data_IF_490264186989
#
_entry.id   IF_490264186989
#
_cell.length_a   1.000
_cell.length_b   1.000
_cell.length_c   1.000
_cell.angle_alpha   90.00
_cell.angle_beta   90.00
_cell.angle_gamma   90.00
#
_symmetry.space_group_name_H-M   'P 1'
#
loop_
_entity.id
_entity.type
_entity.pdbx_description
1 polymer ?
#
# COMPACT_ATOMS: atom_id res chain seq x y z
N UNK A 1 8.20 -46.46 7.66
CA UNK A 1 6.86 -45.46 7.44
C UNK A 1 5.96 -45.76 8.46
N UNK A 2 6.12 -46.91 8.68
CA UNK A 2 4.80 -47.10 9.91
C UNK A 2 5.41 -46.44 11.00
N UNK A 3 6.23 -46.54 11.38
CA UNK A 3 6.93 -45.68 12.42
C UNK A 3 6.89 -44.00 12.50
N UNK A 4 6.83 -43.69 11.66
CA UNK A 4 6.73 -41.85 10.76
C UNK A 4 5.05 -41.96 10.93
N UNK A 5 3.87 -43.08 10.54
CA UNK A 5 2.84 -42.74 10.28
C UNK A 5 1.93 -42.50 12.54
N UNK A 6 2.56 -43.19 12.80
CA UNK A 6 2.33 -44.00 14.45
C UNK A 6 2.89 -42.68 14.85
N UNK A 7 4.03 -42.01 14.74
CA UNK A 7 4.76 -40.52 15.45
C UNK A 7 3.45 -39.73 15.20
N UNK A 8 3.12 -39.51 13.83
CA UNK A 8 2.49 -38.54 13.63
C UNK A 8 1.16 -38.44 14.19
N UNK A 9 0.13 -40.09 13.96
CA UNK A 9 -0.63 -40.22 14.75
C UNK A 9 -0.90 -39.65 16.38
N UNK A 10 0.24 -39.93 17.05
CA UNK A 10 0.58 -39.77 18.36
C UNK A 10 1.01 -38.54 18.54
N UNK A 11 1.44 -37.71 17.44
CA UNK A 11 1.59 -36.19 17.56
C UNK A 11 0.18 -35.55 17.67
N UNK A 12 -0.53 -35.59 16.50
CA UNK A 12 -1.98 -35.62 16.27
C UNK A 12 -2.65 -35.28 17.32
N UNK A 13 -2.43 -35.97 18.56
CA UNK A 13 -3.61 -36.10 19.89
C UNK A 13 -2.89 -35.61 20.99
N UNK A 14 -1.25 -35.62 20.84
CA UNK A 14 -1.06 -34.38 21.96
C UNK A 14 -0.60 -33.16 21.95
N UNK A 15 -0.39 -32.52 20.52
CA UNK A 15 -0.28 -31.30 20.29
C UNK A 15 -1.57 -30.49 19.63
N UNK A 16 -2.78 -31.28 19.78
CA UNK A 16 -3.97 -30.60 19.15
C UNK A 16 -4.43 -29.32 19.81
N UNK A 17 -3.53 -27.99 19.96
CA UNK A 17 -3.89 -26.81 20.57
C UNK A 17 -5.03 -26.41 19.43
N UNK A 18 -6.61 -25.99 19.79
CA UNK A 18 -7.48 -25.37 19.55
C UNK A 18 -7.27 -24.01 19.78
N UNK A 19 -7.06 -22.99 18.81
CA UNK A 19 -7.48 -21.48 18.74
C UNK A 19 -8.29 -21.13 18.52
N UNK A 20 -9.00 -20.26 18.75
CA UNK A 20 -9.36 -19.08 18.35
C UNK A 20 -8.58 -18.40 17.16
N UNK A 21 -8.98 -18.57 16.18
CA UNK A 21 -8.16 -18.08 14.80
C UNK A 21 -8.59 -16.91 14.35
N UNK A 22 -7.79 -15.45 13.96
CA UNK A 22 -8.40 -14.34 12.93
C UNK A 22 -7.34 -14.23 12.50
N UNK A 23 -7.46 -14.48 11.29
CA UNK A 23 -6.57 -14.83 9.72
C UNK A 23 -6.51 -13.40 8.93
N UNK A 24 -5.72 -12.35 8.97
CA UNK A 24 -6.21 -11.35 8.18
C UNK A 24 -5.26 -11.42 6.79
N UNK A 25 -6.06 -10.76 5.58
CA UNK A 25 -5.03 -11.05 4.45
C UNK A 25 -5.10 -9.42 4.09
N UNK A 26 -4.23 -8.49 3.81
CA UNK A 26 -4.16 -7.38 2.90
C UNK A 26 -4.59 -7.64 1.53
N UNK A 27 -5.56 -6.77 1.29
CA UNK A 27 -6.55 -6.95 -0.31
C UNK A 27 -6.38 -5.53 -0.61
N UNK A 28 -6.34 -5.17 -2.62
CA UNK A 28 -6.76 -4.31 -2.80
C UNK A 28 -8.21 -4.88 -3.68
N UNK A 29 -8.60 -3.85 -4.33
CA UNK A 29 -9.97 -3.96 -4.93
C UNK A 29 -10.17 -2.97 -5.84
N UNK A 30 -10.95 -2.92 -6.46
CA UNK A 30 -11.41 -1.80 -7.95
C UNK A 30 -12.77 -0.97 -7.88
N UNK A 31 -13.61 -2.28 -7.22
CA UNK A 31 -15.33 -2.14 -7.64
C UNK A 31 -15.97 -1.83 -6.54
N UNK A 32 -15.97 -1.15 -6.00
CA UNK A 32 -16.72 -0.86 -4.79
C UNK A 32 -18.38 -1.66 -4.47
N UNK A 33 -18.72 -1.23 -5.44
CA UNK A 33 -20.31 -1.75 -5.86
C UNK A 33 -20.11 -3.13 -6.02
N UNK A 34 -19.36 -3.82 -6.82
CA UNK A 34 -19.19 -4.87 -6.84
C UNK A 34 -19.12 -6.01 -5.20
N UNK A 35 -18.41 -5.28 -4.22
CA UNK A 35 -18.37 -5.68 -3.07
C UNK A 35 -19.85 -5.49 -2.37
N UNK A 36 -20.38 -4.50 -2.32
CA UNK A 36 -21.75 -4.49 -1.31
C UNK A 36 -22.77 -5.49 -2.22
N UNK A 37 -22.31 -5.82 -3.66
CA UNK A 37 -23.72 -6.82 -3.88
C UNK A 37 -23.15 -8.49 -3.44
N UNK A 38 -21.86 -8.48 -2.59
CA UNK A 38 -21.36 -9.46 -2.38
C UNK A 38 -21.53 -9.53 -0.73
N UNK A 39 -22.21 -8.55 -0.10
CA UNK A 39 -22.53 -8.03 1.33
C UNK A 39 -23.29 -9.41 1.51
N UNK A 40 -22.75 -10.14 2.62
CA UNK A 40 -24.35 -10.78 3.21
C UNK A 40 -24.50 -10.08 4.90
N UNK A 41 -25.93 -9.95 4.71
CA UNK A 41 -25.71 -8.96 6.06
C UNK A 41 -27.34 -10.18 6.97
N UNK A 42 -27.59 -10.66 5.75
CA UNK A 42 -29.28 -11.75 6.75
C UNK A 42 -28.67 -12.81 8.09
N UNK A 43 -27.38 -13.30 7.96
CA UNK A 43 -27.12 -13.94 8.82
C UNK A 43 -26.86 -13.29 10.23
N UNK A 44 -28.22 -13.46 10.87
CA UNK A 44 -27.90 -13.16 12.67
C UNK A 44 -26.33 -14.03 13.33
N UNK A 45 -26.35 -15.26 12.98
CA UNK A 45 -24.73 -15.66 13.15
C UNK A 45 -23.50 -15.65 12.69
N UNK A 46 -23.30 -14.39 11.51
CA UNK A 46 -22.45 -13.98 11.27
C UNK A 46 -21.31 -12.81 12.34
N UNK A 47 -23.16 -12.00 13.10
CA UNK A 47 -22.92 -11.18 13.32
C UNK A 47 -22.08 -10.60 15.13
N UNK A 48 -21.79 -11.85 15.62
CA UNK A 48 -20.98 -12.19 16.49
C UNK A 48 -19.83 -11.14 16.60
N UNK A 49 -18.36 -11.32 15.45
CA UNK A 49 -17.20 -10.37 15.29
C UNK A 49 -17.07 -8.94 14.77
N UNK A 50 -18.49 -8.77 13.87
CA UNK A 50 -18.98 -7.30 13.28
C UNK A 50 -19.74 -6.93 14.48
N UNK A 51 -20.38 -7.35 15.26
CA UNK A 51 -20.55 -6.69 16.01
C UNK A 51 -19.75 -6.09 17.15
N UNK A 52 -18.52 -7.01 17.51
CA UNK A 52 -17.55 -5.98 18.87
C UNK A 52 -16.78 -5.38 17.47
N UNK A 53 -16.76 -5.21 15.95
CA UNK A 53 -15.97 -4.53 15.02
C UNK A 53 -16.48 -3.15 14.71
N UNK A 54 -17.98 -3.09 14.70
CA UNK A 54 -18.73 -1.62 14.66
C UNK A 54 -18.51 -0.74 15.54
N UNK A 55 -17.87 0.30 15.28
CA UNK A 55 -17.68 1.35 15.92
C UNK A 55 -19.14 1.93 16.02
N UNK A 56 -19.49 2.72 15.87
CA UNK A 56 -20.92 3.40 16.20
C UNK A 56 -21.31 2.60 16.85
N UNK A 57 -21.60 1.32 17.43
CA UNK A 57 -22.37 0.42 18.39
C UNK A 57 -21.38 0.70 19.59
N UNK A 58 -20.36 0.09 19.40
CA UNK A 58 -18.89 0.39 20.39
C UNK A 58 -19.31 1.97 20.99
N UNK A 59 -19.36 2.81 20.12
CA UNK A 59 -19.67 4.47 20.76
C UNK A 59 -20.76 4.80 21.45
N UNK A 60 -21.91 3.69 21.03
CA UNK A 60 -23.51 4.12 21.58
C UNK A 60 -23.39 3.28 22.90
N UNK A 61 -23.07 1.94 22.70
CA UNK A 61 -23.22 1.50 24.10
C UNK A 61 -22.31 1.59 25.34
N UNK A 62 -21.35 1.95 25.46
CA UNK A 62 -20.32 2.54 25.88
C UNK A 62 -19.36 1.05 26.47
N UNK A 63 -19.51 -0.04 25.92
CA UNK A 63 -18.67 -0.69 26.27
C UNK A 63 -17.45 -0.60 25.71
N UNK A 64 -16.56 -0.65 27.01
CA UNK A 64 -15.43 -0.08 27.42
C UNK A 64 -14.03 -0.83 25.88
N UNK A 65 -13.58 -0.44 25.01
CA UNK A 65 -12.98 -1.05 24.40
C UNK A 65 -11.30 0.35 25.35
N UNK A 66 -11.69 0.56 26.50
CA UNK A 66 -11.19 1.73 26.83
C UNK A 66 -10.86 3.24 26.00
N UNK A 67 -10.71 4.40 26.77
CA UNK A 67 -10.55 5.36 26.02
C UNK A 67 -9.90 5.65 25.05
N UNK A 68 -8.92 4.86 24.60
CA UNK A 68 -7.91 4.74 23.53
C UNK A 68 -8.43 4.24 22.47
N UNK A 69 -9.47 2.63 22.73
CA UNK A 69 -9.75 2.14 21.64
C UNK A 69 -10.98 3.12 21.16
N UNK A 70 -11.89 3.60 21.78
CA UNK A 70 -13.21 4.40 20.91
C UNK A 70 -12.65 5.82 20.35
N UNK A 71 -11.67 6.78 21.00
CA UNK A 71 -10.67 7.32 20.48
C UNK A 71 -10.27 7.04 18.87
N UNK A 72 -9.83 5.92 18.63
CA UNK A 72 -9.10 5.17 17.46
C UNK A 72 -10.44 5.13 16.55
N UNK A 73 -11.29 4.41 17.20
CA UNK A 73 -12.34 3.98 16.44
C UNK A 73 -13.22 5.57 15.74
N UNK A 74 -13.72 6.45 16.32
CA UNK A 74 -13.95 7.88 16.65
C UNK A 74 -13.04 8.58 15.29
N UNK A 75 -12.26 8.14 15.17
CA UNK A 75 -10.96 8.98 14.32
C UNK A 75 -11.18 8.00 13.00
N UNK A 76 -11.63 6.66 12.86
CA UNK A 76 -11.63 6.05 11.78
C UNK A 76 -12.41 5.78 11.02
N UNK A 77 -13.85 6.02 11.53
CA UNK A 77 -15.24 6.05 11.65
C UNK A 77 -15.64 6.51 10.24
N UNK A 78 -15.00 7.41 9.76
CA UNK A 78 -15.83 8.13 9.01
C UNK A 78 -14.93 7.58 7.14
N UNK A 79 -13.84 6.49 7.17
CA UNK A 79 -12.59 6.07 6.05
C UNK A 79 -13.10 5.02 6.03
N UNK A 80 -13.12 4.23 7.49
CA UNK A 80 -13.06 2.54 7.65
C UNK A 80 -14.57 2.00 7.18
N UNK A 81 -14.79 1.25 6.57
CA UNK A 81 -16.22 0.20 5.98
C UNK A 81 -15.95 -1.21 6.22
N UNK A 82 -16.75 -1.64 6.67
CA UNK A 82 -17.03 -2.94 7.30
C UNK A 82 -17.59 -3.68 6.76
N UNK A 83 -17.43 -4.79 5.61
CA UNK A 83 -18.58 -5.20 5.05
C UNK A 83 -18.50 -7.06 5.47
N UNK A 84 -19.54 -7.37 6.01
CA UNK A 84 -19.69 -9.40 5.84
C UNK A 84 -19.91 -9.89 4.44
N UNK A 85 -18.99 -10.94 4.54
CA UNK A 85 -18.99 -11.72 3.01
C UNK A 85 -19.66 -12.54 3.43
N UNK A 86 -19.95 -13.23 4.54
CA UNK A 86 -20.60 -14.58 4.65
C UNK A 86 -19.73 -15.80 6.07
N UNK A 87 -20.40 -16.89 5.71
CA UNK A 87 -19.57 -17.77 5.94
C UNK A 87 -18.68 -18.39 4.71
N UNK A 88 -17.53 -19.09 5.32
CA UNK A 88 -16.90 -20.01 4.36
C UNK A 88 -16.68 -21.17 4.84
N UNK A 89 -16.49 -22.36 4.65
CA UNK A 89 -15.89 -23.29 5.16
C UNK A 89 -14.26 -23.35 4.33
N UNK A 90 -13.30 -23.85 5.64
CA UNK A 90 -11.85 -23.39 4.98
C UNK A 90 -11.59 -25.03 5.19
N UNK A 91 -10.71 -25.56 4.28
CA UNK A 91 -9.60 -26.70 4.77
C UNK A 91 -8.36 -26.03 5.10
N UNK A 92 -7.62 -26.45 5.88
CA UNK A 92 -6.11 -26.63 6.07
C UNK A 92 -5.32 -28.05 5.45
N UNK A 93 -4.76 -27.89 4.46
CA UNK A 93 -3.89 -29.54 3.93
C UNK A 93 -3.06 -29.96 4.53
N UNK A 94 -2.40 -30.54 4.78
CA UNK A 94 -1.61 -31.66 5.57
C UNK A 94 -0.22 -32.04 4.75
N UNK A 95 -0.35 -31.44 3.43
CA UNK A 95 0.53 -31.85 2.19
C UNK A 95 1.62 -32.54 2.35
N UNK A 96 2.53 -31.39 3.32
CA UNK A 96 4.14 -31.38 3.56
C UNK A 96 4.58 -32.91 3.99
N UNK A 97 3.33 -33.00 5.37
CA UNK A 97 3.93 -34.37 5.92
C UNK A 97 3.84 -35.73 5.49
N UNK A 98 2.72 -35.64 4.19
CA UNK A 98 1.66 -36.59 3.54
C UNK A 98 2.47 -37.11 2.22
N UNK A 99 3.60 -36.32 1.64
CA UNK A 99 4.50 -36.34 0.77
C UNK A 99 5.58 -37.32 1.49
N UNK A 100 5.87 -37.16 2.76
CA UNK A 100 6.57 -37.72 3.72
C UNK A 100 6.54 -38.97 3.97
N UNK A 101 5.09 -39.55 3.57
CA UNK A 101 4.77 -41.05 3.99
C UNK A 101 3.61 -41.53 3.43
N UNK A 102 3.96 -41.03 2.01
CA UNK A 102 3.01 -42.11 0.97
C UNK A 102 2.24 -41.55 0.06
N UNK A 103 2.13 -41.71 -1.09
CA UNK A 103 0.60 -41.51 -1.89
C UNK A 103 0.00 -42.37 -1.93
N UNK A 104 -0.52 -42.23 -0.96
CA UNK A 104 -1.92 -43.20 -0.32
C UNK A 104 -2.86 -42.54 -0.11
N UNK A 105 -4.46 -41.86 -0.91
CA UNK A 105 -5.24 -41.55 -0.61
C UNK A 105 -5.61 -40.51 0.41
N UNK A 106 -5.75 -39.44 -0.16
CA UNK A 106 -6.17 -38.33 0.31
C UNK A 106 -5.78 -37.39 0.67
N UNK A 107 -5.09 -35.81 0.64
CA UNK A 107 -4.96 -35.24 1.71
C UNK A 107 -5.62 -35.28 2.75
N UNK A 108 -5.19 -35.49 4.09
CA UNK A 108 -5.99 -35.53 5.38
C UNK A 108 -5.36 -33.92 5.66
N UNK A 109 -7.17 -33.22 5.06
CA UNK A 109 -7.72 -31.47 5.34
C UNK A 109 -8.18 -31.57 6.84
N UNK A 110 -7.77 -30.24 7.74
CA UNK A 110 -9.38 -30.96 8.97
C UNK A 110 -9.98 -29.28 8.10
N UNK A 111 -11.46 -29.60 7.97
CA UNK A 111 -12.51 -28.33 7.66
C UNK A 111 -12.78 -27.69 8.47
N UNK A 112 -12.85 -26.42 8.80
CA UNK A 112 -13.09 -25.28 9.90
C UNK A 112 -14.22 -24.66 9.26
N UNK A 113 -15.09 -24.39 10.10
CA UNK A 113 -16.23 -22.75 9.34
C UNK A 113 -15.32 -21.46 10.04
N UNK A 114 -15.41 -20.75 9.12
CA UNK A 114 -14.73 -19.24 9.05
C UNK A 114 -15.91 -18.21 8.68
N UNK A 115 -16.03 -17.00 9.34
CA UNK A 115 -16.75 -16.07 9.19
C UNK A 115 -15.96 -15.05 8.66
N UNK A 116 -16.36 -14.01 7.16
CA UNK A 116 -15.41 -13.24 6.34
C UNK A 116 -15.46 -12.10 6.95
N UNK A 117 -15.04 -11.44 7.15
CA UNK A 117 -15.45 -9.90 7.23
C UNK A 117 -14.45 -8.64 6.66
N UNK A 118 -14.67 -8.06 5.67
CA UNK A 118 -13.91 -7.71 4.86
C UNK A 118 -13.85 -5.89 5.40
N UNK A 119 -12.75 -5.14 5.82
CA UNK A 119 -12.62 -3.56 6.15
C UNK A 119 -11.98 -3.11 4.90
N UNK A 120 -12.80 -2.11 4.37
CA UNK A 120 -12.33 -1.45 3.05
C UNK A 120 -11.62 -0.11 4.14
N UNK A 121 -10.86 0.73 2.99
CA UNK A 121 -10.36 2.30 3.17
C UNK A 121 -10.90 2.41 1.49
N UNK A 122 -12.52 3.52 1.64
CA UNK A 122 -13.36 4.00 0.68
C UNK A 122 -12.17 4.88 -0.38
N UNK A 123 -10.72 5.35 0.57
CA UNK A 123 -10.33 6.29 -0.63
C UNK A 123 -8.95 5.78 -1.41
N UNK A 124 -8.56 5.03 -0.63
CA UNK A 124 -7.09 3.99 -0.85
C UNK A 124 -7.18 2.62 -1.99
N UNK A 125 -8.68 2.68 -1.78
CA UNK A 125 -9.16 0.87 -2.54
C UNK A 125 -7.90 -0.04 -1.84
N UNK A 126 -7.86 -0.15 -0.68
CA UNK A 126 -7.13 -1.07 0.39
C UNK A 126 -8.15 -1.69 1.55
N UNK A 127 -8.03 -2.98 1.66
CA UNK A 127 -8.67 -3.69 2.06
C UNK A 127 -7.84 -5.01 2.96
N UNK A 128 -8.60 -5.06 4.37
CA UNK A 128 -8.17 -6.16 5.25
C UNK A 128 -9.34 -7.12 5.33
N UNK A 129 -8.64 -8.11 4.66
CA UNK A 129 -9.98 -9.36 4.94
C UNK A 129 -9.88 -10.27 5.87
N UNK A 130 -10.54 -10.06 7.03
CA UNK A 130 -10.28 -11.29 8.41
C UNK A 130 -11.45 -12.64 7.75
N UNK A 131 -10.64 -13.71 8.47
CA UNK A 131 -11.31 -14.52 8.39
C UNK A 131 -11.35 -15.46 9.87
N UNK A 132 -12.29 -15.31 10.57
CA UNK A 132 -12.78 -15.66 11.96
C UNK A 132 -12.96 -17.18 12.49
N UNK A 133 -12.17 -17.80 12.45
CA UNK A 133 -12.18 -19.51 13.11
C UNK A 133 -12.87 -19.90 14.52
N UNK A 134 -13.52 -20.09 15.29
CA UNK A 134 -13.07 -20.40 16.43
C UNK A 134 -12.77 -21.89 16.69
N UNK A 135 -12.30 -22.00 17.79
CA UNK A 135 -11.87 -23.57 18.55
C UNK A 135 -11.82 -24.54 16.88
N UNK A 136 -11.30 -24.53 16.38
CA UNK A 136 -10.41 -25.06 15.23
C UNK A 136 -9.30 -25.77 15.46
N UNK A 137 -9.60 -27.12 15.21
CA UNK A 137 -8.80 -28.12 15.58
C UNK A 137 -7.63 -28.47 14.50
N UNK A 138 -6.57 -27.48 14.93
CA UNK A 138 -5.93 -28.05 13.66
C UNK A 138 -4.09 -28.00 15.36
N UNK A 139 -3.55 -28.83 14.69
CA UNK A 139 -1.61 -28.45 15.23
C UNK A 139 -1.37 -26.90 14.35
N UNK A 140 -1.19 -26.34 15.59
CA UNK A 140 -0.98 -24.83 15.62
C UNK A 140 0.44 -24.23 14.62
N UNK A 141 1.17 -25.64 14.62
CA UNK A 141 2.79 -25.08 13.70
C UNK A 141 2.16 -25.30 12.48
N UNK A 142 1.44 -26.27 11.52
CA UNK A 142 0.84 -26.59 10.82
C UNK A 142 -0.10 -25.22 9.75
N UNK A 143 -0.88 -24.60 10.80
CA UNK A 143 -2.00 -24.19 10.81
C UNK A 143 -1.14 -22.72 10.51
N UNK A 144 0.01 -22.20 10.89
CA UNK A 144 0.46 -20.46 11.11
C UNK A 144 1.57 -20.95 9.50
N UNK A 145 2.03 -22.60 9.19
CA UNK A 145 2.41 -22.27 7.99
C UNK A 145 1.72 -22.75 6.60
N UNK A 146 0.49 -23.20 6.66
CA UNK A 146 -0.20 -22.65 5.90
C UNK A 146 -0.74 -21.56 5.46
N UNK A 147 -0.94 -20.53 6.52
CA UNK A 147 -1.20 -19.19 6.42
C UNK A 147 0.02 -18.38 5.27
N UNK A 148 1.59 -18.62 5.99
CA UNK A 148 2.58 -18.24 5.28
C UNK A 148 2.72 -18.90 3.96
N UNK A 149 2.17 -19.75 3.48
CA UNK A 149 2.82 -20.56 2.51
C UNK A 149 1.68 -20.25 1.63
N UNK A 150 0.09 -19.60 2.01
CA UNK A 150 -0.97 -19.75 0.81
C UNK A 150 -1.41 -20.99 0.67
N UNK A 151 -1.71 -21.93 1.34
CA UNK A 151 -1.92 -22.98 1.23
C UNK A 151 -3.54 -23.22 1.45
N UNK A 152 -4.05 -22.23 2.42
CA UNK A 152 -5.49 -21.58 2.52
C UNK A 152 -6.54 -22.52 1.44
N UNK A 153 -7.18 -23.64 2.06
CA UNK A 153 -8.52 -23.26 0.39
C UNK A 153 -10.20 -23.41 1.35
N UNK A 154 -10.59 -22.78 0.25
CA UNK A 154 -12.11 -22.76 0.40
C UNK A 154 -12.71 -23.60 -0.16
N UNK A 155 -13.79 -24.14 0.55
CA UNK A 155 -14.73 -25.66 0.23
C UNK A 155 -15.85 -24.87 -0.39
N UNK A 156 -16.18 -24.84 -1.61
CA UNK A 156 -17.46 -24.17 -2.72
C UNK A 156 -18.69 -25.85 -2.03
N UNK A 157 -19.72 -25.09 -2.32
CA UNK A 157 -21.10 -25.59 -2.49
C UNK A 157 -21.22 -27.22 -3.19
N UNK A 158 -20.42 -26.76 -4.18
CA UNK A 158 -19.76 -28.45 -4.62
C UNK A 158 -18.94 -29.28 -4.36
N UNK A 159 -18.39 -29.13 -3.25
CA UNK A 159 -17.43 -29.84 -2.12
C UNK A 159 -15.92 -29.77 -2.92
N UNK A 160 -16.00 -29.00 -4.24
CA UNK A 160 -14.43 -28.53 -4.79
C UNK A 160 -13.83 -27.65 -3.69
N UNK A 161 -12.53 -28.12 -3.90
CA UNK A 161 -12.00 -26.92 -3.18
C UNK A 161 -10.77 -26.30 -4.08
N UNK A 162 -10.78 -24.86 -3.87
CA UNK A 162 -10.20 -23.77 -4.13
C UNK A 162 -9.23 -22.86 -3.48
N UNK A 163 -8.23 -22.49 -3.53
CA UNK A 163 -7.36 -21.81 -3.27
C UNK A 163 -7.86 -20.00 -2.64
N UNK A 164 -7.75 -19.80 -1.26
CA UNK A 164 -8.67 -18.56 -1.23
C UNK A 164 -8.58 -17.79 -2.12
N UNK A 165 -7.01 -17.55 -2.44
CA UNK A 165 -6.59 -15.94 -3.49
C UNK A 165 -7.25 -16.30 -4.52
N UNK A 166 -7.35 -17.58 -5.42
CA UNK A 166 -8.01 -17.56 -6.17
C UNK A 166 -10.11 -17.46 -6.40
N UNK A 167 -10.32 -17.94 -5.14
CA UNK A 167 -12.08 -17.75 -4.54
C UNK A 167 -12.02 -16.09 -4.15
N UNK A 168 -11.24 -15.49 -3.20
CA UNK A 168 -11.10 -13.82 -3.60
C UNK A 168 -11.54 -12.88 -4.41
N UNK A 169 -10.47 -13.04 -5.80
CA UNK A 169 -10.43 -12.95 -6.99
C UNK A 169 -11.70 -13.07 -7.75
N UNK A 170 -12.12 -14.77 -8.17
CA UNK A 170 -13.17 -14.87 -8.31
C UNK A 170 -14.65 -14.74 -8.01
N UNK A 171 -14.81 -14.42 -6.45
CA UNK A 171 -15.97 -14.39 -5.71
C UNK A 171 -15.96 -12.70 -5.67
N UNK A 172 -14.98 -12.08 -5.21
CA UNK A 172 -15.12 -11.08 -4.55
C UNK A 172 -14.57 -9.45 -5.26
N UNK A 173 -13.57 -10.23 -6.10
CA UNK A 173 -12.73 -9.00 -7.21
C UNK A 173 -11.38 -8.38 -6.23
N UNK A 174 -11.14 -9.26 -5.11
CA UNK A 174 -10.17 -9.06 -4.22
C UNK A 174 -9.04 -9.38 -4.44
N UNK A 175 -7.57 -8.97 -4.57
CA UNK A 175 -6.57 -9.21 -4.94
C UNK A 175 -5.50 -8.98 -4.04
N UNK A 176 -4.70 -9.90 -3.58
CA UNK A 176 -3.73 -9.98 -2.38
C UNK A 176 -2.61 -8.98 -2.35
N UNK A 177 -2.42 -7.87 -1.81
CA UNK A 177 -1.47 -6.99 -1.83
C UNK A 177 0.05 -7.23 -0.47
N UNK A 178 -0.37 -8.20 0.32
CA UNK A 178 0.72 -8.00 0.76
C UNK A 178 0.92 -9.94 1.99
N UNK A 179 1.59 -9.98 2.99
CA UNK A 179 1.83 -10.92 3.70
C UNK A 179 0.49 -10.92 4.51
N UNK A 180 -0.05 -12.13 4.81
CA UNK A 180 -1.52 -12.69 5.87
C UNK A 180 -0.45 -12.16 7.13
N UNK A 181 -1.09 -11.88 8.28
CA UNK A 181 -1.39 -11.77 9.65
C UNK A 181 -2.58 -13.01 10.42
N UNK A 182 -1.70 -12.96 11.13
CA UNK A 182 -2.46 -13.72 12.17
C UNK A 182 -2.84 -13.41 13.88
N UNK A 183 -3.78 -13.40 14.27
CA UNK A 183 -3.96 -13.60 15.56
C UNK A 183 -4.63 -14.70 16.07
N UNK A 184 -4.33 -15.61 17.05
CA UNK A 184 -4.21 -16.70 17.38
C UNK A 184 -4.38 -16.84 19.18
N UNK A 185 -6.09 -16.62 19.49
CA UNK A 185 -5.95 -16.92 20.67
C UNK A 185 -6.08 -18.43 21.29
N UNK A 186 -5.33 -18.68 22.35
CA UNK A 186 -5.24 -20.22 22.97
C UNK A 186 -6.26 -19.86 24.64
N UNK A 187 -7.34 -20.67 24.59
CA UNK A 187 -7.62 -20.77 25.87
C UNK A 187 -7.06 -21.33 26.73
N UNK A 188 -7.49 -20.93 28.01
CA UNK A 188 -6.57 -21.55 29.24
C UNK A 188 -6.56 -22.92 29.57
N UNK A 189 -7.89 -23.24 29.05
CA UNK A 189 -8.31 -25.02 29.29
C UNK A 189 -7.46 -25.75 28.26
N UNK A 190 -7.03 -24.93 27.23
CA UNK A 190 -6.76 -25.75 26.17
C UNK A 190 -4.81 -25.40 25.94
N UNK A 191 -4.68 -24.77 26.86
CA UNK A 191 -2.96 -24.09 26.92
C UNK A 191 -2.33 -25.18 27.69
N UNK A 192 -1.82 -26.14 26.86
CA UNK A 192 -1.00 -27.55 27.78
C UNK A 192 0.54 -27.15 27.20
N UNK A 193 0.87 -26.16 26.51
CA UNK A 193 2.29 -26.13 26.11
C UNK A 193 2.86 -25.86 27.50
N UNK A 194 3.92 -26.89 27.68
CA UNK A 194 5.35 -26.53 28.57
C UNK A 194 6.14 -25.32 27.80
N UNK A 195 7.08 -24.84 28.85
CA UNK A 195 8.21 -23.67 28.65
C UNK A 195 9.15 -23.87 26.87
N UNK A 196 9.31 -25.21 26.42
CA UNK A 196 10.14 -25.78 25.83
C UNK A 196 9.14 -25.86 24.51
N UNK A 197 8.35 -26.42 24.28
CA UNK A 197 6.90 -26.53 23.76
C UNK A 197 6.53 -24.89 23.10
N UNK A 198 6.56 -24.20 24.13
CA UNK A 198 6.40 -22.81 23.52
C UNK A 198 7.48 -22.13 22.85
N UNK A 199 8.35 -22.41 23.15
CA UNK A 199 9.75 -21.98 22.41
C UNK A 199 10.15 -22.49 20.90
N UNK A 200 9.63 -23.96 20.76
CA UNK A 200 9.70 -24.85 20.03
C UNK A 200 8.54 -24.06 18.55
N UNK A 201 6.89 -23.75 18.84
CA UNK A 201 6.73 -22.75 18.30
C UNK A 201 6.43 -21.33 17.42
N UNK A 202 7.21 -20.44 18.65
CA UNK A 202 7.89 -19.40 18.61
C UNK A 202 9.10 -19.22 17.11
N UNK A 203 9.74 -20.57 17.66
CA UNK A 203 11.06 -20.46 16.60
C UNK A 203 10.96 -20.86 15.39
N UNK A 204 10.41 -22.42 14.85
CA UNK A 204 10.22 -22.71 13.69
C UNK A 204 8.89 -23.50 13.66
N UNK A 205 8.12 -23.28 14.08
CA UNK A 205 6.67 -23.52 13.42
C UNK A 205 6.56 -25.06 13.78
N UNK A 206 8.00 -25.72 13.82
CA UNK A 206 7.86 -27.23 13.36
C UNK A 206 7.21 -28.01 14.64
N UNK A 207 7.23 -28.96 14.15
CA UNK A 207 6.41 -30.34 15.12
C UNK A 207 7.55 -30.68 16.12
N UNK A 208 7.32 -30.33 17.57
CA UNK A 208 8.12 -30.54 18.57
C UNK A 208 7.96 -31.99 19.39
N UNK A 209 9.00 -32.90 19.55
CA UNK A 209 8.71 -34.19 20.22
C UNK A 209 8.80 -33.60 21.73
N UNK A 210 8.23 -34.04 23.17
CA UNK A 210 8.89 -34.01 24.61
C UNK A 210 9.55 -35.23 24.38
N UNK A 211 10.65 -34.49 24.85
CA UNK A 211 11.80 -35.36 25.44
C UNK A 211 13.10 -35.41 24.28
N UNK A 212 13.14 -34.75 23.33
CA UNK A 212 14.43 -34.35 22.00
C UNK A 212 14.64 -33.02 22.07
N UNK A 213 16.03 -33.04 22.75
CA UNK A 213 16.60 -31.46 22.39
C UNK A 213 16.62 -31.40 20.91
N UNK A 214 15.90 -29.78 20.86
CA UNK A 214 15.79 -29.16 19.44
C UNK A 214 17.27 -29.08 19.41
N UNK A 215 17.65 -30.18 18.28
CA UNK A 215 19.30 -29.72 18.18
C UNK A 215 19.97 -28.37 17.37
N UNK A 216 19.10 -27.82 16.78
CA UNK A 216 18.92 -26.30 16.34
C UNK A 216 19.13 -24.90 17.27
N UNK A 217 18.20 -25.45 18.54
CA UNK A 217 18.07 -24.12 19.13
C UNK A 217 18.69 -24.24 20.47
N UNK A 218 19.49 -23.18 21.15
CA UNK A 218 19.78 -23.78 22.71
C UNK A 218 18.35 -23.05 23.77
N UNK A 219 18.55 -23.61 24.75
CA UNK A 219 18.32 -23.18 26.44
C UNK A 219 17.55 -21.40 26.32
N UNK A 220 19.17 -20.84 25.65
CA UNK A 220 19.25 -19.74 25.83
C UNK A 220 18.28 -18.93 25.06
N UNK A 221 18.02 -19.09 23.57
CA UNK A 221 17.36 -18.66 22.47
C UNK A 221 16.23 -19.06 23.04
N UNK A 222 15.60 -20.18 23.50
CA UNK A 222 14.29 -20.53 23.50
C UNK A 222 14.41 -19.90 24.50
N UNK A 223 14.75 -19.44 26.04
CA UNK A 223 14.47 -18.45 27.22
C UNK A 223 14.48 -16.68 26.21
N UNK A 224 15.18 -16.26 25.63
CA UNK A 224 14.94 -14.88 25.15
C UNK A 224 13.89 -15.05 24.11
N UNK A 225 13.37 -15.67 23.34
CA UNK A 225 11.68 -15.66 22.67
C UNK A 225 10.86 -15.63 23.74
N UNK A 226 10.84 -16.91 24.99
CA UNK A 226 9.62 -16.57 26.01
C UNK A 226 9.52 -15.31 26.70
N UNK A 227 11.12 -14.56 27.07
CA UNK A 227 10.64 -13.34 27.70
C UNK A 227 10.69 -12.10 26.63
N UNK A 228 10.15 -12.61 25.08
CA UNK A 228 9.46 -11.32 24.23
C UNK A 228 8.11 -11.43 24.80
N UNK A 229 7.55 -11.66 26.00
CA UNK A 229 6.19 -11.09 26.05
C UNK A 229 5.45 -10.19 26.47
N UNK A 230 4.70 -9.76 25.56
CA UNK A 230 4.49 -8.84 25.80
C UNK A 230 2.85 -8.81 26.24
N UNK A 231 2.84 -8.00 27.97
CA UNK A 231 1.58 -7.84 28.67
C UNK A 231 0.59 -7.40 28.09
N UNK A 232 -0.56 -8.18 26.98
CA UNK A 232 -1.64 -7.21 26.18
C UNK A 232 -2.92 -7.00 27.61
N UNK A 233 -2.36 -7.01 29.03
CA UNK A 233 -3.52 -6.78 29.84
C UNK A 233 -3.57 -8.24 31.35
N UNK A 234 -4.06 -8.05 31.94
CA UNK A 234 -3.76 -8.66 33.22
C UNK A 234 -3.99 -10.13 33.30
N UNK A 235 -4.78 -10.48 32.05
CA UNK A 235 -5.30 -12.18 31.64
C UNK A 235 -5.00 -12.63 30.86
N UNK A 236 -4.02 -12.06 30.10
CA UNK A 236 -3.18 -13.21 28.76
C UNK A 236 -2.05 -12.62 28.81
N UNK A 237 -0.94 -13.67 28.06
CA UNK A 237 0.51 -13.60 27.67
C UNK A 237 0.57 -13.31 26.10
N UNK A 238 0.68 -12.24 25.81
CA UNK A 238 1.19 -12.63 23.92
C UNK A 238 2.05 -12.42 23.63
N UNK A 239 2.59 -13.11 22.41
CA UNK A 239 4.00 -13.07 21.92
C UNK A 239 4.02 -12.89 20.52
N UNK A 240 4.82 -12.15 19.77
CA UNK A 240 4.63 -11.55 18.32
C UNK A 240 5.76 -12.50 17.86
N UNK A 241 5.29 -13.07 16.76
CA UNK A 241 6.37 -14.36 15.96
C UNK A 241 6.55 -13.48 14.38
N UNK A 242 7.63 -12.96 14.28
CA UNK A 242 8.14 -11.79 13.65
C UNK A 242 8.53 -12.72 11.88
N UNK A 243 8.13 -13.93 12.08
CA UNK A 243 8.81 -14.56 10.61
C UNK A 243 7.74 -15.10 9.88
N UNK A 244 6.44 -15.57 10.67
CA UNK A 244 4.92 -15.62 10.36
C UNK A 244 4.03 -14.34 10.57
N UNK A 245 4.52 -13.60 10.97
CA UNK A 245 3.60 -12.40 11.42
C UNK A 245 2.41 -12.84 12.15
N UNK A 246 2.96 -13.76 13.32
CA UNK A 246 1.97 -13.91 13.99
C UNK A 246 1.44 -13.64 15.60
N UNK A 247 0.44 -13.46 15.85
CA UNK A 247 0.44 -12.85 17.40
C UNK A 247 -0.30 -13.92 18.04
N UNK A 248 0.32 -14.55 18.86
CA UNK A 248 -0.16 -15.92 19.50
C UNK A 248 -0.21 -15.17 21.22
N UNK A 249 -1.72 -15.35 21.74
CA UNK A 249 -2.05 -14.71 23.20
C UNK A 249 -2.53 -16.15 23.66
N UNK A 250 -1.94 -16.42 24.40
CA UNK A 250 -2.31 -17.21 25.53
C UNK A 250 -3.15 -16.74 27.21
N UNK A 251 -4.26 -17.21 27.14
CA UNK A 251 -5.43 -16.91 27.82
C UNK A 251 -4.73 -17.26 29.51
N UNK A 252 -4.55 -16.44 30.51
CA UNK A 252 -4.37 -16.72 31.76
C UNK A 252 -4.98 -17.03 32.84
N UNK A 253 -6.35 -16.37 32.72
CA UNK A 253 -7.64 -16.59 33.23
C UNK A 253 -9.22 -16.40 32.65
N UNK A 254 -9.63 -17.44 32.90
CA UNK A 254 -11.05 -17.69 31.81
C UNK A 254 -11.58 -16.46 32.37
N UNK A 255 -11.60 -16.31 31.15
CA UNK A 255 -12.60 -15.11 30.54
C UNK A 255 -13.78 -15.33 30.30
N UNK A 256 -14.52 -16.26 30.64
CA UNK A 256 -15.71 -16.94 30.97
C UNK A 256 -16.38 -17.63 29.59
N UNK A 257 -17.15 -16.58 29.19
CA UNK A 257 -18.03 -16.98 27.92
C UNK A 257 -17.29 -16.31 26.25
N UNK A 258 -17.27 -17.49 25.13
CA UNK A 258 -17.49 -17.61 23.91
C UNK A 258 -17.19 -16.13 23.39
N UNK A 259 -18.52 -15.01 23.90
CA UNK A 259 -18.44 -13.64 23.39
C UNK A 259 -17.24 -12.94 23.90
N UNK A 260 -17.04 -13.10 25.57
CA UNK A 260 -15.96 -12.51 26.37
C UNK A 260 -14.58 -12.62 25.43
N UNK A 261 -14.42 -13.93 25.13
CA UNK A 261 -12.97 -14.01 24.36
C UNK A 261 -13.16 -12.94 23.18
N UNK A 262 -13.99 -13.48 22.21
CA UNK A 262 -14.36 -12.58 20.72
C UNK A 262 -14.29 -11.09 20.88
N UNK A 263 -14.67 -10.30 22.39
CA UNK A 263 -14.52 -8.88 22.38
C UNK A 263 -13.29 -8.71 22.54
N UNK A 264 -12.40 -9.48 23.28
CA UNK A 264 -11.05 -9.29 23.72
C UNK A 264 -10.02 -9.12 22.30
N UNK A 265 -10.45 -10.17 22.13
CA UNK A 265 -9.42 -10.46 19.95
C UNK A 265 -10.27 -9.63 19.39
N UNK A 266 -11.09 -9.19 19.03
CA UNK A 266 -11.76 -8.04 17.84
C UNK A 266 -11.27 -6.38 18.69
N UNK A 267 -10.85 -6.10 19.75
CA UNK A 267 -9.98 -5.08 20.40
C UNK A 267 -8.47 -5.29 19.77
N UNK A 268 -7.85 -6.01 19.94
CA UNK A 268 -6.27 -6.77 19.64
C UNK A 268 -6.64 -6.63 17.66
N UNK A 269 -7.56 -7.46 17.21
CA UNK A 269 -7.57 -7.45 15.68
C UNK A 269 -7.56 -6.22 15.60
N UNK A 270 -8.35 -5.15 15.84
CA UNK A 270 -7.87 -3.91 15.88
C UNK A 270 -7.12 -3.78 15.21
N UNK A 271 -6.14 -3.24 16.22
CA UNK A 271 -4.86 -2.76 16.14
C UNK A 271 -4.13 -3.35 15.20
N UNK A 272 -4.14 -4.77 15.06
CA UNK A 272 -3.57 -5.11 13.63
C UNK A 272 -3.92 -5.02 12.43
N UNK A 273 -5.10 -4.63 12.20
CA UNK A 273 -5.84 -4.43 11.12
C UNK A 273 -5.44 -2.70 10.97
N UNK A 274 -5.37 -2.02 11.50
CA UNK A 274 -5.01 -0.61 11.48
C UNK A 274 -3.47 -0.70 11.41
N UNK A 275 -2.66 -1.40 11.34
CA UNK A 275 -1.27 -1.30 11.09
C UNK A 275 -0.97 -2.30 9.50
N UNK A 276 -2.22 -3.24 9.83
CA UNK A 276 -2.19 -3.88 8.07
C UNK A 276 -2.60 -2.51 7.22
N UNK A 277 -3.41 -2.07 7.50
CA UNK A 277 -3.69 -0.60 6.36
C UNK A 277 -2.78 0.15 6.35
N UNK A 278 -1.83 0.40 6.82
CA UNK A 278 -0.32 1.37 7.08
C UNK A 278 0.69 0.66 6.60
N UNK A 279 0.83 -0.92 6.68
CA UNK A 279 1.65 -1.68 5.68
C UNK A 279 1.23 -1.44 4.42
N UNK A 280 -0.15 -1.83 3.85
CA UNK A 280 -0.63 -2.05 2.66
C UNK A 280 -0.36 -0.61 1.79
N UNK A 281 -0.64 0.58 2.46
CA UNK A 281 -0.54 1.70 2.07
C UNK A 281 0.99 2.31 1.83
N UNK A 282 1.65 1.96 2.52
CA UNK A 282 3.54 2.33 2.40
C UNK A 282 3.90 1.19 1.17
N UNK A 283 3.13 0.19 1.36
CA UNK A 283 3.65 -1.09 0.12
C UNK A 283 3.53 -1.07 -0.97
N UNK A 284 2.17 0.10 -0.89
CA UNK A 284 1.61 0.65 -2.39
C UNK A 284 2.26 1.58 -3.20
N UNK A 285 2.65 2.38 -2.23
CA UNK A 285 3.28 3.51 -2.51
C UNK A 285 4.26 3.53 -2.54
N UNK A 286 5.48 2.64 -2.62
CA UNK A 286 6.66 2.52 -2.55
C UNK A 286 6.15 1.80 -3.93
N UNK A 287 5.22 0.68 -4.34
CA UNK A 287 5.71 -0.16 -5.51
C UNK A 287 5.34 0.89 -6.64
N UNK A 288 4.25 2.14 -6.34
CA UNK A 288 3.84 3.16 -7.52
C UNK A 288 5.23 3.70 -8.07
N UNK A 289 6.16 4.20 -7.02
CA UNK A 289 7.53 4.80 -6.96
C UNK A 289 8.62 4.01 -7.89
N UNK A 290 8.70 2.91 -7.25
CA UNK A 290 9.66 2.32 -8.13
C UNK A 290 8.81 2.22 -9.35
N UNK A 291 7.89 1.52 -10.18
CA UNK A 291 7.35 1.44 -10.83
C UNK A 291 7.78 3.08 -11.80
N UNK A 292 7.36 4.14 -11.56
CA UNK A 292 7.51 5.38 -11.97
C UNK A 292 8.75 5.73 -12.12
N UNK A 293 10.11 5.11 -11.21
CA UNK A 293 11.16 5.15 -11.29
C UNK A 293 11.35 4.56 -12.99
N UNK A 294 11.32 3.24 -12.73
CA UNK A 294 11.35 2.00 -14.01
C UNK A 294 11.10 2.89 -15.23
N UNK A 295 10.09 3.78 -15.56
CA UNK A 295 9.41 4.31 -16.46
C UNK A 295 10.30 5.49 -17.06
N UNK A 296 11.19 6.13 -15.97
CA UNK A 296 11.66 7.39 -16.35
C UNK A 296 12.44 7.89 -18.00
N UNK A 297 12.75 6.47 -18.27
CA UNK A 297 13.79 6.61 -19.56
C UNK A 297 13.21 6.65 -20.58
N UNK A 298 11.50 6.24 -20.31
CA UNK A 298 10.57 6.16 -21.59
C UNK A 298 9.62 6.82 -21.74
N UNK A 299 9.16 8.00 -21.02
CA UNK A 299 8.26 8.76 -20.29
C UNK A 299 8.86 10.34 -20.36
N UNK A 300 7.55 11.38 -21.28
CA UNK A 300 8.25 12.05 -21.44
C UNK A 300 8.64 13.36 -19.89
N UNK A 301 9.25 13.84 -19.61
CA UNK A 301 9.64 14.67 -18.34
C UNK A 301 8.00 15.24 -17.62
N UNK A 302 7.40 15.59 -18.67
CA UNK A 302 6.37 16.83 -18.29
C UNK A 302 5.41 15.77 -17.68
N UNK A 303 5.00 14.01 -18.28
CA UNK A 303 4.41 13.09 -18.01
C UNK A 303 4.76 12.75 -16.52
N UNK A 304 5.99 12.54 -16.18
CA UNK A 304 7.01 12.40 -15.40
C UNK A 304 6.42 12.82 -13.89
N UNK A 305 6.45 14.24 -14.25
CA UNK A 305 6.04 15.50 -12.95
C UNK A 305 4.52 15.26 -12.72
N UNK A 306 3.50 14.83 -13.78
CA UNK A 306 2.12 14.66 -13.54
C UNK A 306 2.12 13.43 -12.90
N UNK A 307 2.51 12.28 -12.92
CA UNK A 307 2.52 11.12 -12.28
C UNK A 307 2.92 10.96 -11.00
N UNK A 308 4.19 11.41 -11.04
CA UNK A 308 5.09 11.68 -9.07
C UNK A 308 3.69 12.65 -8.76
N UNK A 309 3.73 13.71 -8.96
CA UNK A 309 2.67 14.35 -7.97
C UNK A 309 1.23 13.66 -7.97
N UNK A 310 0.93 12.78 -8.98
CA UNK A 310 -0.82 12.11 -8.70
C UNK A 310 -0.46 11.60 -7.33
N UNK A 311 0.79 10.55 -7.69
CA UNK A 311 1.06 9.49 -6.56
C UNK A 311 1.19 9.76 -5.26
N UNK A 312 2.19 11.14 -5.20
CA UNK A 312 2.52 11.95 -4.10
C UNK A 312 0.95 12.12 -3.32
N UNK A 313 0.36 12.80 -3.87
CA UNK A 313 -0.97 13.64 -3.39
C UNK A 313 -1.85 12.08 -2.87
N UNK A 314 -2.24 11.04 -3.77
CA UNK A 314 -2.97 9.70 -3.32
C UNK A 314 -2.43 9.40 -2.10
N UNK A 315 -1.17 8.83 -1.93
CA UNK A 315 -0.49 8.06 -0.97
C UNK A 315 0.00 9.00 0.17
N UNK A 316 0.24 9.61 0.04
CA UNK A 316 1.07 10.57 1.60
C UNK A 316 0.13 10.77 2.40
N UNK A 317 -0.91 11.45 1.80
CA UNK A 317 -2.61 11.50 2.81
C UNK A 317 -2.64 10.32 3.35
N UNK A 318 -2.64 9.01 2.82
CA UNK A 318 -2.82 8.04 2.78
C UNK A 318 -1.73 7.16 4.05
N UNK A 319 -0.82 7.72 3.87
CA UNK A 319 -0.02 6.72 5.01
C UNK A 319 0.16 7.75 6.11
N UNK A 320 -0.47 8.96 6.26
CA UNK A 320 -0.34 9.59 7.29
C UNK A 320 -1.70 9.36 7.83
N UNK A 321 -2.77 9.01 7.58
CA UNK A 321 -3.74 8.56 7.68
C UNK A 321 -3.69 7.65 8.85
N UNK A 322 -2.83 6.35 8.21
CA UNK A 322 -3.08 4.96 8.67
C UNK A 322 -1.88 4.91 9.97
N UNK A 323 -1.16 6.04 10.44
CA UNK A 323 0.16 6.44 10.99
C UNK A 323 -0.82 6.30 12.64
N UNK A 324 -0.99 5.05 12.96
CA UNK A 324 -1.47 4.57 13.84
C UNK A 324 -0.25 5.29 15.57
N UNK A 325 -1.36 6.06 16.57
CA UNK A 325 -0.88 6.66 17.35
C UNK A 325 -1.55 6.53 18.74
N UNK A 326 -1.09 5.84 19.69
CA UNK A 326 -1.91 5.86 21.30
C UNK A 326 -1.54 6.08 22.28
N UNK A 327 -1.94 6.86 23.27
CA UNK A 327 -1.55 7.51 24.30
C UNK A 327 -1.30 6.81 25.25
N UNK A 328 -1.65 5.80 26.07
CA UNK A 328 -1.50 4.84 26.84
C UNK A 328 0.00 3.89 27.11
N UNK A 329 0.77 3.73 27.87
CA UNK A 329 1.68 3.22 27.69
C UNK A 329 1.91 1.74 27.77
N UNK A 330 0.58 0.99 28.08
CA UNK A 330 0.62 -0.48 27.64
C UNK A 330 0.05 -0.61 26.30
N UNK A 331 -0.50 0.19 25.71
CA UNK A 331 -1.36 -0.11 24.54
C UNK A 331 -0.10 0.43 23.57
N UNK A 332 0.56 1.07 23.93
CA UNK A 332 2.15 1.92 22.84
C UNK A 332 2.86 0.65 23.16
N UNK A 333 2.97 0.13 23.90
CA UNK A 333 4.19 -1.05 23.81
C UNK A 333 4.32 -2.11 23.27
N UNK A 334 2.23 -2.30 23.42
CA UNK A 334 1.97 -3.56 22.78
C UNK A 334 2.15 -3.53 20.41
N UNK A 335 1.71 -2.04 20.53
CA UNK A 335 1.52 -1.53 19.03
C UNK A 335 2.82 -1.15 18.36
N UNK A 336 3.98 -0.83 19.55
CA UNK A 336 5.67 -1.18 18.88
C UNK A 336 6.04 -2.50 18.92
N UNK A 337 5.36 -3.25 19.37
CA UNK A 337 6.09 -4.39 19.32
C UNK A 337 5.74 -5.12 18.02
N UNK A 338 4.28 -5.32 17.73
CA UNK A 338 3.25 -5.57 16.36
C UNK A 338 4.32 -4.64 15.53
N UNK A 339 4.42 -3.24 15.27
CA UNK A 339 4.73 -2.48 14.39
C UNK A 339 6.35 -3.14 13.65
N UNK A 340 7.22 -3.30 15.02
CA UNK A 340 8.25 -4.01 14.41
C UNK A 340 8.20 -5.32 14.35
N UNK A 341 8.10 -5.76 14.20
CA UNK A 341 7.30 -7.59 13.92
C UNK A 341 6.79 -7.50 12.46
N UNK A 342 5.93 -6.25 12.04
CA UNK A 342 5.45 -6.11 10.65
C UNK A 342 6.32 -4.88 9.74
N UNK A 343 7.56 -5.29 10.46
CA UNK A 343 8.98 -4.24 9.57
C UNK A 343 8.39 -3.21 8.83
N UNK A 344 7.11 -2.20 9.59
CA UNK A 344 6.56 -0.93 8.93
C UNK A 344 7.50 0.22 9.01
N UNK A 345 8.24 0.49 10.26
CA UNK A 345 9.46 1.17 10.49
C UNK A 345 10.37 1.24 9.14
N UNK A 346 10.95 0.03 8.53
CA UNK A 346 11.71 -0.02 7.40
C UNK A 346 10.98 -0.30 6.31
N UNK A 347 9.58 -0.29 6.39
CA UNK A 347 8.93 0.23 4.90
C UNK A 347 8.95 1.97 4.63
N UNK A 348 9.03 2.31 6.00
CA UNK A 348 8.80 4.10 5.95
C UNK A 348 10.35 4.39 5.61
N UNK A 349 11.29 3.37 6.19
CA UNK A 349 12.62 4.36 5.67
C UNK A 349 12.87 3.89 4.23
N UNK A 350 12.29 2.80 3.69
CA UNK A 350 12.22 2.71 2.02
C UNK A 350 11.73 3.55 1.27
N UNK A 351 10.42 4.08 1.70
CA UNK A 351 9.65 5.10 1.22
C UNK A 351 10.32 6.45 1.22
N UNK A 352 11.18 6.73 2.85
CA UNK A 352 11.55 8.08 2.67
C UNK A 352 12.68 8.38 1.66
N UNK A 353 13.41 7.22 1.17
CA UNK A 353 14.53 6.59 -0.29
C UNK A 353 13.65 6.50 -0.88
N UNK A 354 12.70 5.96 -1.55
CA UNK A 354 12.23 5.89 -2.46
C UNK A 354 11.79 7.56 -3.18
N UNK A 355 10.87 8.38 -2.64
CA UNK A 355 10.29 9.50 -2.53
C UNK A 355 11.89 10.57 -2.69
N UNK A 356 12.72 10.08 -1.74
CA UNK A 356 13.81 11.27 -1.99
C UNK A 356 14.70 11.08 -3.26
N UNK A 357 14.82 10.00 -4.32
CA UNK A 357 15.18 9.37 -5.33
C UNK A 357 14.25 9.89 -6.48
N UNK A 358 13.02 9.42 -6.78
CA UNK A 358 11.61 10.30 -7.21
C UNK A 358 12.28 11.81 -7.20
N UNK A 359 11.87 12.62 -5.83
CA UNK A 359 12.38 13.86 -5.69
C UNK A 359 13.55 14.62 -6.62
N UNK A 360 15.00 14.11 -6.79
CA UNK A 360 15.99 14.19 -7.61
C UNK A 360 15.77 14.47 -9.07
N UNK A 361 15.25 13.32 -9.42
CA UNK A 361 14.13 13.01 -10.56
C UNK A 361 13.80 14.10 -11.29
N UNK A 362 12.99 14.29 -10.37
CA UNK A 362 11.69 15.34 -10.56
C UNK A 362 12.56 16.67 -10.78
N UNK A 363 13.78 16.89 -9.93
CA UNK A 363 14.20 18.29 -10.06
C UNK A 363 15.11 18.49 -11.47
N UNK A 364 15.42 17.22 -11.98
CA UNK A 364 16.32 17.21 -13.26
C UNK A 364 15.43 17.09 -14.22
N UNK A 365 13.96 16.53 -14.43
CA UNK A 365 13.48 16.59 -15.17
C UNK A 365 12.80 18.15 -15.35
N UNK A 366 12.73 19.06 -14.53
CA UNK A 366 11.68 20.15 -14.32
C UNK A 366 12.95 21.21 -14.67
N UNK A 367 13.87 20.57 -14.39
CA UNK A 367 15.39 21.51 -15.15
C UNK A 367 15.39 21.39 -16.72
N UNK A 368 15.41 19.92 -17.56
CA UNK A 368 14.76 19.97 -18.72
C UNK A 368 13.99 20.74 -19.34
N UNK A 369 12.80 20.58 -18.80
CA UNK A 369 11.41 21.25 -18.99
C UNK A 369 12.02 22.91 -18.97
N UNK A 370 12.00 23.49 -18.30
CA UNK A 370 12.57 25.09 -18.08
C UNK A 370 13.16 24.88 -19.29
N UNK A 371 14.47 24.86 -19.27
CA UNK A 371 15.42 24.62 -20.12
C UNK A 371 14.67 24.66 -21.89
N UNK A 372 13.70 23.73 -22.35
CA UNK A 372 12.96 23.09 -23.35
C UNK A 372 11.97 25.01 -23.44
N UNK A 373 11.18 25.29 -22.60
CA UNK A 373 10.69 26.45 -22.67
C UNK A 373 11.22 27.83 -23.05
N UNK A 374 12.39 27.65 -22.07
CA UNK A 374 13.36 29.24 -22.19
C UNK A 374 14.43 28.87 -24.09
N UNK A 375 14.29 27.61 -24.40
CA UNK A 375 14.68 27.72 -25.83
C UNK A 375 13.38 27.80 -27.35
N UNK A 376 12.08 27.51 -26.62
CA UNK A 376 11.27 27.96 -27.24
C UNK A 376 10.95 29.10 -27.12
N UNK A 377 10.82 29.88 -26.07
CA UNK A 377 10.82 31.35 -25.97
C UNK A 377 11.58 31.87 -26.69
N UNK A 378 13.13 31.64 -26.57
CA UNK A 378 14.20 32.37 -27.43
C UNK A 378 13.65 31.85 -28.92
N UNK A 379 13.62 30.80 -29.83
CA UNK A 379 12.95 30.80 -30.91
C UNK A 379 11.85 31.27 -31.16
N UNK A 380 11.08 31.41 -30.64
CA UNK A 380 9.54 32.25 -30.63
C UNK A 380 10.30 33.91 -30.88
N UNK A 381 11.03 34.51 -30.13
CA UNK A 381 11.58 35.70 -30.14
C UNK A 381 12.05 36.31 -31.71
N UNK A 382 13.14 34.92 -31.73
CA UNK A 382 13.99 35.39 -32.59
C UNK A 382 13.23 35.18 -34.03
N UNK A 383 11.92 34.26 -34.28
CA UNK A 383 11.53 34.26 -35.44
C UNK A 383 10.61 35.75 -35.23
N UNK A 384 10.10 35.93 -34.31
CA UNK A 384 9.14 37.26 -33.69
C UNK A 384 9.90 38.40 -34.44
N UNK A 385 11.16 38.62 -33.80
CA UNK A 385 12.44 39.30 -34.40
C UNK A 385 12.35 39.56 -35.99
N UNK A 386 12.34 38.47 -36.35
CA UNK A 386 12.50 38.28 -37.65
C UNK A 386 11.79 38.64 -38.55
N UNK A 387 10.88 38.16 -38.38
CA UNK A 387 9.22 39.08 -39.10
C UNK A 387 9.32 40.79 -39.01
N UNK A 388 9.18 40.95 -37.65
CA UNK A 388 9.60 42.46 -37.77
C UNK A 388 10.47 43.00 -38.30
N UNK A 389 11.97 42.79 -38.25
CA UNK A 389 12.92 43.04 -39.57
C UNK A 389 12.58 42.48 -40.68
N UNK A 390 11.63 41.78 -41.74
CA UNK A 390 11.44 41.96 -42.98
C UNK A 390 10.38 43.09 -43.04
N UNK A 391 9.33 42.92 -41.91
CA UNK A 391 8.20 44.01 -41.95
C UNK A 391 8.81 45.37 -41.99
N UNK A 392 9.96 45.86 -41.40
CA UNK A 392 10.82 47.10 -41.47
C UNK A 392 11.19 47.28 -42.52
N UNK A 393 11.76 46.24 -43.24
CA UNK A 393 12.40 46.31 -44.28
C UNK A 393 11.48 46.61 -45.64
N UNK A 394 9.99 46.28 -45.43
CA UNK A 394 9.46 46.30 -46.93
C UNK A 394 8.36 47.68 -46.55
N UNK A 395 8.19 47.90 -45.12
CA UNK A 395 7.52 49.79 -44.90
C UNK A 395 8.74 50.23 -45.23
N UNK A 396 10.19 50.13 -45.02
CA UNK A 396 10.86 51.26 -45.60
C UNK A 396 11.26 51.15 -47.10
N UNK A 397 10.71 50.22 -48.04
CA UNK A 397 10.88 50.37 -49.21
C UNK A 397 9.38 50.87 -49.98
N UNK A 398 8.32 50.78 -49.12
CA UNK A 398 6.90 51.59 -49.35
C UNK A 398 7.33 53.08 -49.19
N UNK A 399 7.81 53.14 -48.21
CA UNK A 399 8.08 54.76 -47.57
C UNK A 399 9.22 55.57 -48.91
N UNK A 400 10.63 54.26 -49.00
CA UNK A 400 10.89 54.85 -50.20
C UNK A 400 10.43 55.75 -51.90
N UNK A 401 9.45 54.32 -52.30
CA UNK A 401 8.35 54.82 -53.41
C UNK A 401 7.59 55.76 -52.91
N UNK A 402 7.04 55.99 -51.53
CA UNK A 402 6.25 57.10 -51.78
C UNK A 402 6.78 58.64 -51.43
N UNK A 403 7.89 58.61 -51.07
CA UNK A 403 9.10 59.78 -50.89
C UNK A 403 9.17 60.52 -52.24
N UNK A 404 9.77 59.31 -52.99
CA UNK A 404 10.09 59.81 -54.36
C UNK A 404 8.95 59.94 -55.36
N UNK A 405 7.86 59.21 -55.32
CA UNK A 405 6.99 60.01 -55.97
C UNK A 405 6.40 61.30 -55.56
N UNK A 406 6.73 61.46 -54.23
CA UNK A 406 6.44 62.85 -53.48
C UNK A 406 7.40 63.89 -54.00
N UNK A 407 8.69 63.43 -53.84
CA UNK A 407 9.66 64.28 -54.69
C UNK A 407 9.36 64.70 -56.27
N UNK A 408 9.16 63.74 -56.98
CA UNK A 408 8.63 63.92 -58.28
C UNK A 408 7.73 64.69 -58.35
N UNK A 409 6.59 65.47 -57.55
CA UNK A 409 5.04 66.52 -57.97
C UNK A 409 5.75 67.62 -57.25
N UNK A 410 7.27 67.98 -56.82
CA UNK A 410 8.26 68.95 -56.42
C UNK A 410 8.72 69.58 -57.32
N UNK A 411 8.81 69.62 -59.10
CA UNK A 411 9.06 70.18 -60.32
C UNK A 411 9.31 71.08 -60.67
N UNK A 412 7.58 71.99 -60.16
CA UNK A 412 7.33 72.87 -59.96
C UNK A 412 8.00 74.11 -59.08
N UNK A 413 8.64 73.67 -58.05
CA UNK A 413 9.71 74.09 -57.00
C UNK A 413 10.84 74.08 -57.46
N UNK A 414 11.83 72.80 -57.85
CA UNK A 414 13.54 73.04 -57.90
C UNK A 414 13.57 72.43 -59.48
N UNK A 415 14.56 73.27 -59.68
CA UNK A 415 15.05 73.23 -61.30
C UNK A 415 15.35 71.46 -62.09
N UNK A 416 14.45 71.37 -62.81
CA UNK A 416 14.70 69.76 -62.99
C UNK A 416 16.09 68.89 -63.10
N UNK A 417 17.02 69.52 -63.27
CA UNK A 417 18.57 69.13 -63.67
C UNK A 417 18.92 68.72 -61.91
N UNK A 418 18.58 70.08 -61.07
CA UNK A 418 18.53 69.36 -59.54
C UNK A 418 17.75 68.63 -58.61
N UNK A 419 16.79 68.20 -59.57
CA UNK A 419 15.77 67.48 -58.96
C UNK A 419 15.99 66.05 -59.12
N UNK A 420 16.47 65.70 -60.53
CA UNK A 420 16.75 64.47 -61.25
C UNK A 420 18.18 63.80 -60.54
N UNK A 421 19.31 64.78 -60.04
CA UNK A 421 20.06 65.01 -58.62
C UNK A 421 20.10 63.80 -57.52
N UNK A 422 18.61 64.51 -57.37
CA UNK A 422 18.10 64.60 -55.94
C UNK A 422 17.00 62.93 -55.48
N UNK A 423 16.74 62.76 -56.76
CA UNK A 423 15.77 61.75 -56.91
C UNK A 423 16.58 59.92 -57.06
N UNK A 424 17.55 60.33 -58.40
CA UNK A 424 18.49 59.11 -58.46
C UNK A 424 20.17 59.19 -57.42
N UNK A 425 19.80 60.03 -56.90
CA UNK A 425 21.56 60.04 -56.21
C UNK A 425 21.26 60.52 -54.96
N UNK A 426 20.84 61.74 -54.25
CA UNK A 426 21.30 62.07 -52.82
C UNK A 426 19.82 60.92 -51.94
N UNK A 427 18.32 60.36 -52.65
CA UNK A 427 17.79 60.47 -51.76
C UNK A 427 17.35 58.74 -51.48
N UNK A 428 17.68 57.83 -52.95
CA UNK A 428 18.14 56.90 -52.29
C UNK A 428 19.32 55.71 -51.62
N UNK A 429 20.49 57.15 -52.26
CA UNK A 429 21.35 57.22 -51.07
C UNK A 429 21.18 57.31 -49.45
N UNK A 430 20.45 58.45 -49.43
CA UNK A 430 20.32 58.17 -47.68
C UNK A 430 19.53 57.39 -47.20
N UNK A 431 18.43 57.12 -48.12
CA UNK A 431 17.90 55.97 -47.65
C UNK A 431 18.29 54.62 -47.16
N UNK A 432 18.92 53.93 -48.35
CA UNK A 432 19.92 53.11 -48.10
C UNK A 432 20.91 53.01 -46.75
N UNK A 433 21.29 54.27 -46.63
CA UNK A 433 22.15 54.46 -45.16
C UNK A 433 21.12 54.55 -44.05
N UNK A 434 20.25 54.92 -43.68
CA UNK A 434 19.40 54.94 -42.85
C UNK A 434 18.97 53.25 -42.96
N UNK A 435 18.45 52.48 -43.92
CA UNK A 435 18.12 51.36 -43.65
C UNK A 435 19.77 50.51 -43.29
N UNK A 436 20.59 50.60 -43.48
CA UNK A 436 21.75 49.94 -42.79
C UNK A 436 21.94 50.56 -41.64
N UNK A 437 21.56 51.77 -41.24
CA UNK A 437 21.45 52.02 -39.65
C UNK A 437 20.55 51.30 -38.86
N UNK A 438 19.72 51.03 -39.32
CA UNK A 438 18.58 50.53 -38.38
C UNK A 438 18.48 49.27 -38.43
N UNK A 439 19.51 48.25 -39.73
CA UNK A 439 19.60 46.58 -39.89
C UNK A 439 20.85 46.56 -38.72
N UNK A 440 21.73 47.59 -38.70
CA UNK A 440 22.57 47.35 -37.63
C UNK A 440 22.27 47.39 -36.29
N UNK A 441 21.54 48.44 -36.08
CA UNK A 441 20.67 48.74 -34.60
C UNK A 441 20.06 47.42 -34.00
N UNK A 442 19.34 46.64 -35.01
CA UNK A 442 18.36 45.66 -34.64
C UNK A 442 19.45 44.25 -34.71
N UNK A 443 20.58 43.76 -35.50
CA UNK A 443 21.47 42.94 -35.26
C UNK A 443 22.33 43.26 -34.43
N UNK A 444 22.61 44.43 -34.15
CA UNK A 444 23.89 44.77 -32.76
C UNK A 444 23.14 44.60 -31.22
N UNK A 445 21.47 44.61 -31.53
CA UNK A 445 20.85 44.10 -30.36
C UNK A 445 21.05 42.38 -29.67
N UNK A 446 21.18 41.65 -31.51
CA UNK A 446 21.14 40.47 -31.00
C UNK A 446 22.32 39.64 -30.49
N UNK A 447 23.81 40.03 -30.10
CA UNK A 447 24.80 39.69 -29.48
C UNK A 447 24.44 39.72 -28.08
#
# INVERSE_FOLDING_TARGET
>A
NDLLREMVKTRKAEWRIVPDSYIMYPVTYKDHDRLLECACYDNQEIGNYMHYMDIRLQCETGVPFGKDGIDLMERYKNRLERIPLGRLRVRITLEMILDILDHEDQPVGCDAEAEAVLSIDRLSHIGVLTLVSLSTPFLLSHFLDNIVRNQLMVIEENGEAVNLYAYMQEKWGLNASGTPKSYEMIPKEKNCLNKKQLGAVLLSETIYEEGEDFGEFTDAEILKLTNSETGMGQYSRAFVVAHTNVLLDFEKDLRGTIQARMYNAAFTCFYVELLMFEEAALTCFNKELIDLMAEVMRIEPTEFLTRARTITNRYLNTVDFWNVSVNYPSSQKSLQMIRKSFLIDDLKEKMEYNQKQVGNIFDINREIVDRQEAKEEKERDDQSNTALTILSVLCFFSAMIDGNDYLSTLDWLIPAGVLDIILKGVFPITMIGILLYVLKKLYGRSK
#
